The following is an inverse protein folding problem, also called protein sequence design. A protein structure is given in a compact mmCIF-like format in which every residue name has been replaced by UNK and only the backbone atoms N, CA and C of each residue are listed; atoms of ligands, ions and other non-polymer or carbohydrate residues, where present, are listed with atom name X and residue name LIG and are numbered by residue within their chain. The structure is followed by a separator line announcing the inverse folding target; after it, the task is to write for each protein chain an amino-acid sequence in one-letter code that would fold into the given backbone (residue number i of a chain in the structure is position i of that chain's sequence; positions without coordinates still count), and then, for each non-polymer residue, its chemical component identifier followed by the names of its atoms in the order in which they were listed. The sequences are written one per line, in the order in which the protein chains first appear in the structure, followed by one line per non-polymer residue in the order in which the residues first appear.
data_IF_668050907508
#
_entry.id   IF_668050907508
#
_cell.length_a   1.000
_cell.length_b   1.000
_cell.length_c   1.000
_cell.angle_alpha   90.00
_cell.angle_beta   90.00
_cell.angle_gamma   90.00
#
_symmetry.space_group_name_H-M   'P 1'
#
loop_
_entity.id
_entity.type
_entity.pdbx_description
1 polymer ?
#
# COMPACT_ATOMS: atom_id res chain seq x y z
N UNK A 1 -16.53 18.60 -4.79
CA UNK A 1 -16.73 17.00 -6.01
C UNK A 1 -15.38 16.65 -6.91
N UNK A 2 -14.58 17.63 -7.81
CA UNK A 2 -13.63 16.44 -8.37
C UNK A 2 -12.57 16.25 -7.25
N UNK A 3 -12.17 16.88 -6.40
CA UNK A 3 -10.97 16.22 -5.29
C UNK A 3 -11.46 15.21 -4.63
N UNK A 4 -12.71 14.79 -4.18
CA UNK A 4 -13.18 14.14 -3.24
C UNK A 4 -12.96 12.58 -4.13
N UNK A 5 -13.13 12.83 -5.24
CA UNK A 5 -13.18 11.37 -6.26
C UNK A 5 -11.24 11.28 -6.36
N UNK A 6 -10.69 12.40 -6.55
CA UNK A 6 -9.40 12.03 -6.53
C UNK A 6 -9.00 11.14 -5.25
N UNK A 7 -9.15 11.93 -4.21
CA UNK A 7 -8.89 11.29 -2.84
C UNK A 7 -8.92 9.90 -2.53
N UNK A 8 -10.52 9.97 -3.06
CA UNK A 8 -11.23 8.73 -2.83
C UNK A 8 -9.97 7.27 -3.80
N UNK A 9 -10.08 7.82 -5.49
CA UNK A 9 -9.49 7.08 -6.66
C UNK A 9 -7.57 6.67 -5.59
N UNK A 10 -7.14 7.71 -5.25
CA UNK A 10 -5.70 7.53 -4.19
C UNK A 10 -6.10 6.63 -3.09
N UNK A 11 -6.92 6.32 -2.91
CA UNK A 11 -6.96 5.05 -1.58
C UNK A 11 -7.52 4.12 -2.09
N UNK A 12 -8.60 3.67 -3.32
CA UNK A 12 -8.64 2.73 -3.74
C UNK A 12 -7.20 2.22 -4.45
N UNK A 13 -6.78 3.44 -4.71
CA UNK A 13 -5.09 2.78 -5.63
C UNK A 13 -4.13 1.98 -4.55
N UNK A 14 -3.96 2.75 -3.10
CA UNK A 14 -3.17 2.34 -2.52
C UNK A 14 -3.60 1.02 -2.03
N UNK A 15 -4.71 0.58 -1.34
CA UNK A 15 -5.50 -0.59 -0.70
C UNK A 15 -5.23 -1.45 -2.23
N UNK A 16 -5.23 -1.89 -3.54
CA UNK A 16 -5.07 -2.56 -4.64
C UNK A 16 -3.35 -2.76 -4.78
N UNK A 17 -2.38 -1.61 -4.37
CA UNK A 17 -1.57 -2.10 -4.82
C UNK A 17 -0.92 -2.78 -3.68
N UNK A 18 -1.28 -2.55 -2.25
CA UNK A 18 -0.99 -3.46 -0.95
C UNK A 18 -1.55 -4.54 -1.03
N UNK A 19 -2.59 -4.90 -1.54
CA UNK A 19 -3.29 -6.31 -1.74
C UNK A 19 -2.66 -6.80 -2.59
N UNK A 20 -2.41 -6.64 -3.66
CA UNK A 20 -1.49 -7.21 -4.98
C UNK A 20 0.19 -7.45 -4.25
N UNK A 21 1.09 -6.74 -3.66
CA UNK A 21 2.03 -6.60 -3.08
C UNK A 21 2.11 -7.96 -2.35
N UNK A 22 0.94 -8.01 -1.12
CA UNK A 22 0.68 -9.09 -0.41
C UNK A 22 0.58 -10.69 -1.15
N UNK A 23 -0.30 -10.50 -2.13
CA UNK A 23 -0.40 -11.63 -2.87
C UNK A 23 1.32 -12.29 -3.49
N UNK A 24 1.90 -11.09 -4.22
CA UNK A 24 2.84 -11.53 -4.78
C UNK A 24 4.00 -11.90 -3.97
N UNK A 25 3.98 -11.68 -2.93
CA UNK A 25 5.01 -12.08 -1.37
C UNK A 25 4.54 -13.17 -1.22
N UNK A 26 3.39 -13.84 -1.40
CA UNK A 26 2.73 -15.22 -0.81
C UNK A 26 3.52 -15.95 -1.88
N UNK A 27 3.01 -15.31 -3.12
CA UNK A 27 4.26 -16.42 -4.33
C UNK A 27 5.37 -16.75 -4.15
N UNK A 28 6.12 -15.47 -4.45
CA UNK A 28 7.53 -15.75 -3.98
C UNK A 28 8.04 -16.32 -3.01
N UNK A 29 7.19 -16.43 -1.77
CA UNK A 29 7.40 -17.19 -0.75
C UNK A 29 7.35 -18.30 -0.97
N UNK A 30 7.05 -18.56 -1.59
CA UNK A 30 6.74 -20.69 -2.09
C UNK A 30 8.27 -20.92 -2.71
N UNK A 31 8.56 -20.16 -3.43
CA UNK A 31 10.28 -20.02 -4.75
C UNK A 31 10.67 -20.22 -3.25
N UNK A 32 11.19 -19.66 -2.45
CA UNK A 32 11.59 -18.93 -1.62
C UNK A 32 11.87 -20.20 -0.59
N UNK A 33 10.86 -20.58 -0.06
CA UNK A 33 10.59 -22.09 0.74
C UNK A 33 10.77 -23.11 -0.07
N UNK A 34 10.63 -23.54 -1.44
CA UNK A 34 10.90 -24.93 -1.92
C UNK A 34 12.39 -24.85 -2.15
N UNK A 35 13.48 -23.67 -2.62
CA UNK A 35 14.39 -23.52 -3.04
C UNK A 35 15.58 -23.80 -1.67
N UNK A 36 14.74 -23.64 -0.63
CA UNK A 36 15.19 -24.01 0.62
C UNK A 36 16.74 -22.88 1.09
N UNK A 37 17.11 -22.14 0.04
CA UNK A 37 18.09 -21.29 0.21
C UNK A 37 17.89 -19.52 -0.10
N UNK A 38 18.09 -18.53 0.37
CA UNK A 38 18.01 -17.22 -0.04
C UNK A 38 16.65 -16.70 1.41
N UNK A 39 16.42 -16.89 2.41
CA UNK A 39 15.76 -16.34 3.15
C UNK A 39 16.38 -16.07 4.44
N UNK A 40 16.22 -14.70 5.15
CA UNK A 40 16.63 -14.44 6.15
C UNK A 40 16.04 -15.04 7.32
N UNK A 41 16.66 -15.88 8.54
CA UNK A 41 16.25 -15.91 9.19
C UNK A 41 15.48 -15.58 10.05
N UNK A 42 15.66 -14.46 10.57
CA UNK A 42 15.13 -12.96 11.46
C UNK A 42 13.58 -12.32 10.64
N UNK A 43 13.58 -12.23 9.46
CA UNK A 43 12.50 -12.18 9.14
C UNK A 43 11.36 -13.29 8.75
N UNK A 44 11.93 -14.49 8.29
CA UNK A 44 11.36 -15.63 8.10
C UNK A 44 10.63 -15.70 6.39
N UNK A 45 10.94 -16.58 5.98
CA UNK A 45 10.19 -16.88 4.64
C UNK A 45 9.24 -15.67 3.71
N UNK A 46 7.85 -15.24 4.88
CA UNK A 46 7.46 -14.31 4.01
C UNK A 46 7.80 -13.36 4.56
N UNK A 47 8.62 -12.90 5.43
CA UNK A 47 8.85 -11.43 5.65
C UNK A 47 10.22 -11.13 4.51
N UNK A 48 11.14 -12.13 4.71
CA UNK A 48 12.50 -12.02 3.52
C UNK A 48 11.18 -11.58 1.57
N UNK A 49 10.31 -12.08 1.56
CA UNK A 49 9.81 -12.37 0.35
C UNK A 49 8.96 -10.89 0.33
N UNK A 50 8.32 -10.12 1.66
CA UNK A 50 8.09 -8.58 1.12
C UNK A 50 8.99 -8.08 1.01
N UNK A 51 9.82 -8.14 2.21
CA UNK A 51 11.44 -7.53 1.88
C UNK A 51 11.90 -7.28 0.72
N UNK A 52 11.92 -8.31 -0.15
CA UNK A 52 12.75 -8.20 -1.56
C UNK A 52 11.32 -8.00 -2.75
N UNK A 53 10.38 -8.33 -3.03
CA UNK A 53 9.10 -7.52 -3.89
C UNK A 53 8.30 -6.25 -3.31
N UNK A 54 8.04 -6.38 -1.71
CA UNK A 54 7.52 -5.85 -1.49
C UNK A 54 7.82 -4.36 -0.97
N UNK A 55 9.37 -4.30 -0.83
CA UNK A 55 9.39 -2.82 -0.04
C UNK A 55 9.16 -1.43 -0.84
N UNK A 56 9.53 -1.85 -2.43
CA UNK A 56 8.65 -0.06 -3.50
C UNK A 56 7.62 -0.44 -3.65
N UNK A 57 6.70 -1.16 -3.66
CA UNK A 57 4.95 -1.48 -4.08
C UNK A 57 4.22 -0.68 -2.51
N UNK A 58 4.75 -1.37 -1.13
CA UNK A 58 4.28 -1.05 0.12
C UNK A 58 4.32 0.41 0.09
N UNK A 59 6.05 1.07 -0.30
CA UNK A 59 6.10 2.49 -0.18
C UNK A 59 5.37 3.19 -0.84
N UNK A 60 4.79 3.40 -2.18
CA UNK A 60 3.97 3.69 -3.11
C UNK A 60 2.30 4.07 -2.47
N UNK A 61 2.11 2.62 -2.05
CA UNK A 61 1.05 2.80 -1.20
C UNK A 61 0.54 3.47 0.07
N UNK A 62 1.67 3.34 0.55
CA UNK A 62 1.45 3.99 1.63
C UNK A 62 1.58 5.75 1.67
N UNK A 63 2.58 6.50 0.24
CA UNK A 63 2.67 7.34 -0.18
C UNK A 63 1.18 7.73 -0.46
N UNK A 64 0.70 6.41 -1.48
CA UNK A 64 -0.78 7.12 -1.73
C UNK A 64 -1.91 7.47 -0.88
N UNK A 65 -1.90 6.45 0.51
CA UNK A 65 -3.00 6.75 1.53
C UNK A 65 -2.69 7.93 2.15
N UNK A 66 -1.43 8.16 2.64
CA UNK A 66 -1.12 9.54 2.87
C UNK A 66 -1.91 10.53 2.36
N UNK A 67 -1.75 10.83 0.66
CA UNK A 67 -1.95 11.57 0.01
C UNK A 67 -3.79 11.98 -0.25
N UNK A 68 -4.22 10.39 -0.48
CA UNK A 68 -5.66 10.24 -0.63
C UNK A 68 -6.19 11.28 1.01
N UNK A 69 -5.59 10.73 2.00
CA UNK A 69 -5.92 11.05 3.48
C UNK A 69 -6.21 12.36 3.40
N UNK A 70 -5.27 13.00 3.37
CA UNK A 70 -5.00 14.22 2.95
C UNK A 70 -5.54 14.91 2.33
N UNK A 71 -5.76 14.81 1.24
CA UNK A 71 -6.96 15.72 0.41
C UNK A 71 -8.46 15.70 0.67
N UNK A 72 -8.39 14.58 1.23
CA UNK A 72 -10.17 14.21 1.78
C UNK A 72 -10.31 15.02 2.97
N UNK A 73 -9.45 15.12 3.98
CA UNK A 73 -9.19 16.15 5.06
C UNK A 73 -9.57 17.59 4.63
N UNK A 74 -9.02 17.94 3.65
CA UNK A 74 -8.54 19.37 2.73
C UNK A 74 -9.72 19.67 2.81
N UNK A 75 -10.58 18.44 1.27
CA UNK A 75 -12.00 18.94 0.95
C UNK A 75 -12.84 18.61 2.16
N UNK A 76 -13.02 18.55 2.89
CA UNK A 76 -13.82 18.61 4.10
C UNK A 76 -14.31 19.42 4.69
N UNK A 77 -12.67 19.75 5.36
CA UNK A 77 -12.15 21.26 5.99
C UNK A 77 -12.96 22.51 5.35
N UNK A 78 -12.69 22.72 4.13
CA UNK A 78 -13.39 23.72 3.05
C UNK A 78 -14.99 23.90 2.79
N UNK A 79 -15.62 22.43 2.64
CA UNK A 79 -17.25 22.91 2.77
C UNK A 79 -17.27 22.93 4.10
N UNK A 80 -16.86 22.75 4.90
CA UNK A 80 -17.28 23.07 6.76
C UNK A 80 -17.16 23.99 6.38
N UNK A 81 -16.62 25.15 6.45
CA UNK A 81 -15.95 26.34 6.37
C UNK A 81 -16.97 27.14 5.73
N UNK A 82 -17.27 26.65 4.21
CA UNK A 82 -18.14 27.76 3.33
C UNK A 82 -19.84 27.03 3.46
N UNK A 83 -20.17 26.54 4.50
CA UNK A 83 -21.47 26.26 5.21
C UNK A 83 -22.03 27.09 6.21
N UNK A 84 -20.97 27.98 7.08
CA UNK A 84 -20.85 28.90 7.94
C UNK A 84 -20.79 30.31 7.66
#
# INVERSE_FOLDING_TARGET
MKFTIIGTTLLLMSAIVYGSTLIAASYYSQVLGSSGQGWDSRYGIFGTAIREVGTFPITTSFLLLIGGVFILILTTSKEWRLKK
#
